data_IF_238691233950
#
_entry.id   IF_238691233950
#
_cell.length_a   1.000
_cell.length_b   1.000
_cell.length_c   1.000
_cell.angle_alpha   90.00
_cell.angle_beta   90.00
_cell.angle_gamma   90.00
#
_symmetry.space_group_name_H-M   'P 1'
#
loop_
_entity.id
_entity.type
_entity.pdbx_description
1 polymer ?
#
# COMPACT_ATOMS: atom_id res chain seq x y z
N UNK A 1 -20.41 0.26 -7.42
CA UNK A 1 -19.97 1.15 -8.52
C UNK A 1 -18.80 0.34 -9.00
N UNK A 2 -18.29 0.87 -9.92
CA UNK A 2 -17.10 0.67 -10.76
C UNK A 2 -16.09 1.29 -9.35
N UNK A 3 -14.99 0.63 -9.24
CA UNK A 3 -13.57 0.46 -8.35
C UNK A 3 -14.44 0.70 -6.30
N UNK A 4 -15.49 -0.28 -6.15
CA UNK A 4 -15.87 0.34 -5.06
C UNK A 4 -15.00 -0.25 -4.04
N UNK A 5 -13.94 -1.14 -4.10
CA UNK A 5 -12.84 -1.71 -3.63
C UNK A 5 -11.53 -0.54 -3.58
N UNK A 6 -11.55 0.05 -4.24
CA UNK A 6 -11.00 1.27 -4.48
C UNK A 6 -11.10 2.45 -3.48
N UNK A 7 -12.53 2.33 -3.22
CA UNK A 7 -13.19 3.56 -2.17
C UNK A 7 -12.80 3.30 -0.78
N UNK A 8 -13.26 1.44 -0.68
CA UNK A 8 -13.25 1.04 0.52
C UNK A 8 -11.54 0.95 1.38
N UNK A 9 -11.06 0.82 0.36
CA UNK A 9 -9.23 0.45 0.83
C UNK A 9 -9.16 1.94 1.19
N UNK A 10 -9.34 2.88 0.56
CA UNK A 10 -8.72 4.35 0.85
C UNK A 10 -9.29 5.16 2.24
N UNK A 11 -10.70 4.87 2.69
CA UNK A 11 -11.39 4.87 3.92
C UNK A 11 -10.91 3.96 4.78
N UNK A 12 -10.60 2.79 4.81
CA UNK A 12 -9.66 1.94 5.86
C UNK A 12 -8.50 2.64 5.96
N UNK A 13 -7.34 3.18 4.65
CA UNK A 13 -6.22 3.37 5.43
C UNK A 13 -6.08 4.76 5.94
N UNK A 14 -7.24 6.01 5.74
CA UNK A 14 -7.92 7.26 5.83
C UNK A 14 -8.07 6.89 7.50
N UNK A 15 -8.97 5.58 8.17
CA UNK A 15 -8.82 5.40 9.57
C UNK A 15 -7.50 4.77 10.40
N UNK A 16 -6.93 3.76 9.66
CA UNK A 16 -5.58 3.67 9.78
C UNK A 16 -4.62 4.47 10.39
N UNK A 17 -4.67 5.66 9.57
CA UNK A 17 -3.62 6.86 9.85
C UNK A 17 -2.44 6.60 9.00
N UNK A 18 -2.71 5.31 7.63
CA UNK A 18 -1.33 5.15 6.43
C UNK A 18 -0.96 6.41 6.26
N UNK A 19 0.46 6.29 5.75
CA UNK A 19 0.94 6.87 4.80
C UNK A 19 1.09 6.92 3.51
N UNK A 20 0.21 6.81 2.79
CA UNK A 20 0.12 5.97 1.39
C UNK A 20 0.91 6.65 0.24
N UNK A 21 1.88 6.53 -0.38
CA UNK A 21 2.43 6.49 -1.69
C UNK A 21 1.82 5.39 -2.72
N UNK A 22 2.20 5.87 -4.08
CA UNK A 22 1.52 5.10 -5.05
C UNK A 22 2.46 5.37 -6.47
N UNK A 23 3.07 4.63 -6.68
CA UNK A 23 4.01 4.55 -8.41
C UNK A 23 3.65 3.69 -8.95
N UNK A 24 3.92 3.99 -10.58
CA UNK A 24 4.05 2.66 -11.27
C UNK A 24 5.12 2.08 -11.74
N UNK A 25 4.46 -0.07 -11.70
CA UNK A 25 5.55 -0.65 -11.70
C UNK A 25 5.07 -0.98 -13.14
N UNK A 26 6.02 -1.57 -13.86
CA UNK A 26 5.61 -2.95 -15.26
C UNK A 26 6.14 -3.86 -14.60
N UNK A 27 5.51 -4.84 -14.68
CA UNK A 27 5.75 -6.30 -14.84
C UNK A 27 5.28 -6.80 -16.26
N UNK A 28 5.97 -8.05 -16.70
CA UNK A 28 5.59 -8.59 -17.73
C UNK A 28 4.96 -7.87 -18.82
N UNK A 29 5.14 -6.69 -19.24
CA UNK A 29 4.49 -6.20 -20.68
C UNK A 29 3.03 -5.51 -19.75
N UNK A 30 2.89 -5.46 -18.45
CA UNK A 30 1.52 -5.19 -17.67
C UNK A 30 1.90 -3.88 -16.78
N UNK A 31 1.30 -2.37 -17.06
CA UNK A 31 1.61 -1.58 -15.88
C UNK A 31 0.58 -1.85 -14.69
N UNK A 32 1.42 -1.57 -13.65
CA UNK A 32 0.58 -1.70 -12.27
C UNK A 32 0.71 -0.55 -11.74
N UNK A 33 -0.10 0.39 -11.23
CA UNK A 33 -0.05 1.09 -10.11
C UNK A 33 0.08 0.39 -8.17
N UNK A 34 0.93 0.69 -8.18
CA UNK A 34 1.49 -0.24 -7.10
C UNK A 34 1.23 0.78 -5.83
N UNK A 35 0.46 0.50 -4.51
CA UNK A 35 0.22 1.25 -3.61
C UNK A 35 1.19 0.74 -2.05
N UNK A 36 1.88 1.53 -1.51
CA UNK A 36 2.77 1.05 -0.38
C UNK A 36 2.43 1.89 0.61
N UNK A 37 2.48 1.15 1.88
CA UNK A 37 2.46 2.12 2.85
C UNK A 37 3.62 2.21 3.41
N UNK A 38 4.02 3.49 4.07
CA UNK A 38 5.06 4.24 4.45
C UNK A 38 5.48 4.20 5.77
N UNK A 39 6.57 3.53 6.25
CA UNK A 39 6.15 3.73 7.31
C UNK A 39 6.99 4.98 7.77
N UNK A 40 6.00 6.34 8.40
CA UNK A 40 6.44 7.84 8.81
C UNK A 40 6.62 7.44 10.20
N UNK A 41 7.84 6.67 10.79
CA UNK A 41 7.72 6.61 12.43
C UNK A 41 9.44 5.84 12.61
N UNK A 42 9.42 5.51 13.86
CA UNK A 42 10.63 4.61 14.77
C UNK A 42 9.69 3.53 14.42
N UNK A 43 8.95 2.81 13.73
CA UNK A 43 8.58 1.25 13.45
C UNK A 43 9.33 0.32 13.28
N UNK A 44 9.64 -0.23 14.12
CA UNK A 44 11.12 -0.96 14.11
C UNK A 44 10.35 -2.29 13.35
N UNK A 45 10.61 -2.51 11.89
CA UNK A 45 11.04 -3.92 11.09
C UNK A 45 10.85 -4.94 11.98
N UNK A 46 9.92 -5.54 12.17
CA UNK A 46 9.77 -6.78 12.80
C UNK A 46 10.34 -8.32 12.32
N UNK A 47 11.59 -7.60 11.87
CA UNK A 47 12.60 -9.10 10.99
C UNK A 47 11.95 -10.27 11.49
N UNK A 48 11.14 -10.70 10.48
CA UNK A 48 10.95 -12.44 10.97
C UNK A 48 11.07 -12.77 9.96
N UNK A 49 12.74 -13.02 9.88
CA UNK A 49 13.31 -14.28 9.44
C UNK A 49 12.82 -15.19 9.60
N UNK A 50 12.43 -16.24 8.80
CA UNK A 50 11.98 -17.58 9.21
C UNK A 50 12.84 -18.27 7.83
N UNK A 51 13.84 -18.27 8.11
CA UNK A 51 15.02 -18.96 7.11
C UNK A 51 14.61 -20.16 6.98
#
# INVERSE_FOLDING_TARGET
>A
MLLENLRLLKTDMEVKQWTISSFMFTYRQVEYVVLVNLFVGQEKKQMNLHC
#
